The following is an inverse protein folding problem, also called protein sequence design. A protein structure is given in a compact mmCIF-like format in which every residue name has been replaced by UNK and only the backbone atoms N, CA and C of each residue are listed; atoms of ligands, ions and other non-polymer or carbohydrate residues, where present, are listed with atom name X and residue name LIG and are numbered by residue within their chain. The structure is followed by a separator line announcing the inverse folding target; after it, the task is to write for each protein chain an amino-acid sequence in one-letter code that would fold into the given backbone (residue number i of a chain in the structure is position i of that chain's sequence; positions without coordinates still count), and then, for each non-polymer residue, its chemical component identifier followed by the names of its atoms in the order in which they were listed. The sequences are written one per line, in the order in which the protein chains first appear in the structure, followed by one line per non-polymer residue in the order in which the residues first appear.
data_IF_320609964098
#
_entry.id   IF_320609964098
#
_cell.length_a   1.000
_cell.length_b   1.000
_cell.length_c   1.000
_cell.angle_alpha   90.00
_cell.angle_beta   90.00
_cell.angle_gamma   90.00
#
_symmetry.space_group_name_H-M   'P 1'
#
loop_
_entity.id
_entity.type
_entity.pdbx_description
1 polymer ?
#
# COMPACT_ATOMS: atom_id res chain seq x y z
N UNK A 1 2.92 15.77 63.28
CA UNK A 1 3.83 15.52 62.44
C UNK A 1 2.79 15.02 61.44
N UNK A 2 2.02 14.05 61.88
CA UNK A 2 0.64 13.03 60.84
C UNK A 2 -0.21 14.23 60.00
N UNK A 3 -0.06 14.88 60.52
CA UNK A 3 -0.88 16.07 59.34
C UNK A 3 0.16 16.48 58.18
N UNK A 4 1.30 16.71 58.32
CA UNK A 4 2.48 17.43 57.93
C UNK A 4 2.11 16.11 56.77
N UNK A 5 2.88 14.89 56.86
CA UNK A 5 3.05 14.23 56.15
C UNK A 5 1.87 13.97 55.31
N UNK A 6 0.39 14.20 56.06
CA UNK A 6 -0.24 13.71 54.87
C UNK A 6 -0.97 14.19 54.21
N UNK A 7 -0.42 15.47 54.25
CA UNK A 7 -0.28 16.82 53.34
C UNK A 7 0.45 16.45 51.98
N UNK A 8 1.61 16.10 52.71
CA UNK A 8 2.86 15.67 51.36
C UNK A 8 2.32 14.77 50.55
N UNK A 9 1.74 13.39 51.34
CA UNK A 9 1.64 12.71 50.51
C UNK A 9 0.28 12.83 49.60
N UNK A 10 -0.37 13.28 50.00
CA UNK A 10 -1.40 13.86 49.12
C UNK A 10 -0.95 14.80 47.88
N UNK A 11 -0.28 15.59 48.23
CA UNK A 11 0.44 16.80 46.95
C UNK A 11 1.10 15.68 46.11
N UNK A 12 1.77 14.20 46.30
CA UNK A 12 2.57 13.66 45.63
C UNK A 12 2.10 12.55 45.10
N UNK A 13 0.72 11.84 45.90
CA UNK A 13 -0.26 11.13 44.92
C UNK A 13 -1.30 12.16 43.80
N UNK A 14 -1.11 13.08 44.06
CA UNK A 14 -1.75 14.06 42.75
C UNK A 14 -0.78 14.59 41.78
N UNK A 15 0.30 15.07 42.22
CA UNK A 15 1.19 14.91 41.20
C UNK A 15 1.55 13.63 40.16
N UNK A 16 1.56 13.30 40.59
CA UNK A 16 1.93 11.36 40.03
C UNK A 16 0.77 11.27 39.14
N UNK A 17 -0.16 11.00 39.39
CA UNK A 17 -1.60 10.96 39.09
C UNK A 17 -1.50 11.97 37.61
N UNK A 18 -1.30 13.33 38.04
CA UNK A 18 -1.34 14.34 37.03
C UNK A 18 -0.11 13.65 35.59
N UNK A 19 0.61 13.63 36.22
CA UNK A 19 1.69 12.87 35.00
C UNK A 19 1.62 11.88 34.76
N UNK A 20 0.66 10.66 35.43
CA UNK A 20 0.92 9.65 34.47
C UNK A 20 -0.41 9.73 33.52
N UNK A 21 -1.62 10.74 33.92
CA UNK A 21 -2.55 10.84 32.71
C UNK A 21 -2.18 11.87 31.90
N UNK A 22 -1.01 12.58 31.97
CA UNK A 22 0.06 13.32 30.98
C UNK A 22 0.13 12.53 29.72
N UNK A 23 1.23 11.36 30.62
CA UNK A 23 1.58 10.48 29.76
C UNK A 23 0.55 9.49 29.12
N UNK A 24 -0.44 9.02 29.77
CA UNK A 24 -1.72 8.46 28.68
C UNK A 24 -2.40 8.89 27.66
N UNK A 25 -2.82 10.21 28.32
CA UNK A 25 -3.52 10.87 27.55
C UNK A 25 -2.78 11.75 26.39
N UNK A 26 -1.48 12.18 25.87
CA UNK A 26 -0.64 12.02 25.12
C UNK A 26 -0.83 11.20 24.02
N UNK A 27 -0.93 11.35 23.05
CA UNK A 27 -0.94 10.01 21.78
C UNK A 27 0.63 9.81 21.99
N UNK A 28 1.47 8.74 22.74
CA UNK A 28 2.02 8.18 22.63
C UNK A 28 2.04 7.56 21.48
N UNK A 29 3.12 7.98 20.22
CA UNK A 29 3.49 8.27 18.62
C UNK A 29 3.45 6.83 18.32
N UNK A 30 3.46 5.59 19.31
CA UNK A 30 3.34 4.03 19.29
C UNK A 30 2.05 3.10 19.02
N UNK A 31 0.85 3.71 19.30
CA UNK A 31 -0.68 3.04 18.92
C UNK A 31 -1.74 3.67 18.30
N UNK A 32 -1.82 4.79 17.93
CA UNK A 32 -2.75 5.30 16.86
C UNK A 32 -2.72 4.79 15.71
N UNK A 33 -3.23 3.94 14.93
CA UNK A 33 -3.60 4.07 14.18
C UNK A 33 -2.99 5.47 12.92
N UNK A 34 -2.13 5.24 12.11
CA UNK A 34 -1.69 6.01 11.30
C UNK A 34 -2.98 6.84 10.40
N UNK A 35 -3.29 7.76 9.98
CA UNK A 35 -4.00 8.21 9.16
C UNK A 35 -4.26 7.40 7.94
N UNK A 36 -5.07 7.54 7.61
CA UNK A 36 -5.92 6.67 6.34
C UNK A 36 -5.11 6.58 5.12
N UNK A 37 -3.65 7.44 4.84
CA UNK A 37 -2.79 7.53 3.96
C UNK A 37 -1.14 7.75 4.20
N UNK A 38 -1.28 6.94 5.76
CA UNK A 38 -0.05 6.79 6.01
C UNK A 38 0.20 5.40 6.77
N UNK A 39 2.03 4.98 6.61
CA UNK A 39 2.16 3.67 7.04
C UNK A 39 3.16 3.77 8.06
N UNK A 40 2.84 3.01 9.15
CA UNK A 40 3.94 2.62 10.18
C UNK A 40 5.09 2.52 9.57
N UNK A 41 6.52 2.99 10.10
CA UNK A 41 7.76 2.63 10.01
C UNK A 41 8.22 1.66 11.27
N UNK A 42 8.18 0.69 11.33
CA UNK A 42 8.82 -0.03 12.59
C UNK A 42 10.10 0.16 13.08
N UNK A 43 11.21 0.76 11.75
CA UNK A 43 12.37 1.04 11.81
C UNK A 43 12.67 2.59 12.41
N UNK A 44 12.04 3.83 12.31
CA UNK A 44 12.31 4.86 12.94
C UNK A 44 10.96 5.34 13.73
N UNK A 45 9.95 4.54 14.48
CA UNK A 45 8.96 4.78 14.83
C UNK A 45 8.15 5.96 14.15
N UNK A 46 7.58 5.99 13.30
CA UNK A 46 7.23 6.92 12.50
C UNK A 46 6.20 6.49 11.13
N UNK A 47 5.06 7.53 11.04
CA UNK A 47 3.90 7.04 10.44
C UNK A 47 4.22 8.04 9.46
N UNK A 48 4.61 7.85 7.98
CA UNK A 48 4.97 8.19 6.68
C UNK A 48 4.10 8.19 5.51
N UNK A 49 3.72 8.88 4.94
CA UNK A 49 3.04 8.99 3.68
C UNK A 49 4.09 7.75 2.95
N UNK A 50 3.22 7.16 1.97
CA UNK A 50 3.42 6.01 0.76
C UNK A 50 4.74 7.17 -0.02
N UNK A 51 5.82 6.42 -0.49
CA UNK A 51 6.57 6.89 -1.35
C UNK A 51 5.64 7.29 -2.40
N UNK A 52 6.20 8.20 -3.31
CA UNK A 52 5.64 8.56 -4.49
C UNK A 52 6.31 7.34 -5.33
N UNK A 53 5.11 7.09 -6.14
CA UNK A 53 6.06 5.67 -7.53
C UNK A 53 7.53 6.55 -8.19
N UNK A 54 8.26 5.54 -8.76
CA UNK A 54 9.27 5.68 -8.50
C UNK A 54 9.03 6.55 -10.29
N UNK A 55 10.02 7.48 -10.60
CA UNK A 55 10.36 8.19 -11.93
C UNK A 55 10.17 6.97 -12.87
N UNK A 56 11.04 5.98 -12.97
CA UNK A 56 11.31 5.23 -13.57
C UNK A 56 10.01 3.87 -14.52
N UNK A 57 9.03 4.50 -13.11
CA UNK A 57 7.75 3.45 -13.29
C UNK A 57 7.05 3.92 -14.35
N UNK A 58 6.55 3.36 -15.91
CA UNK A 58 5.78 3.68 -16.31
C UNK A 58 4.96 2.83 -16.49
N UNK A 59 3.15 3.12 -16.22
CA UNK A 59 1.95 2.52 -15.81
C UNK A 59 2.08 1.68 -17.13
N UNK A 60 1.60 0.60 -17.14
CA UNK A 60 0.96 0.12 -18.55
C UNK A 60 -0.05 0.30 -19.41
N UNK A 61 0.38 0.46 -20.76
CA UNK A 61 -0.66 0.98 -21.79
C UNK A 61 -1.78 0.64 -21.39
N UNK A 62 -3.27 1.07 -21.57
CA UNK A 62 -4.71 1.27 -20.99
C UNK A 62 -5.33 0.33 -21.72
N UNK A 63 -4.36 -0.78 -22.87
CA UNK A 63 -5.39 -1.33 -23.71
C UNK A 63 -4.55 -2.99 -23.19
N UNK A 64 -3.32 -3.05 -21.95
CA UNK A 64 -2.71 -4.29 -22.11
C UNK A 64 -3.55 -4.99 -20.93
N UNK A 65 -3.86 -6.21 -21.17
CA UNK A 65 -4.52 -6.83 -19.51
C UNK A 65 -3.50 -7.09 -18.61
N UNK A 66 -4.12 -6.83 -17.31
CA UNK A 66 -3.27 -6.64 -16.03
C UNK A 66 -2.78 -7.53 -15.82
N UNK A 67 -2.27 -9.00 -16.90
CA UNK A 67 -1.26 -10.14 -16.40
C UNK A 67 -0.20 -10.15 -17.34
N UNK A 68 0.02 -8.75 -18.39
CA UNK A 68 0.94 -8.33 -19.39
C UNK A 68 1.84 -7.77 -19.15
N UNK A 69 3.10 -7.40 -19.61
CA UNK A 69 4.43 -6.76 -19.69
C UNK A 69 3.99 -5.50 -19.50
N UNK A 70 4.56 -4.52 -18.95
CA UNK A 70 4.56 -2.86 -19.20
C UNK A 70 4.75 -2.55 -20.42
N UNK A 71 5.31 -3.35 -21.13
CA UNK A 71 6.09 -2.84 -22.31
C UNK A 71 5.24 -3.71 -23.69
N UNK A 72 4.06 -4.15 -23.98
CA UNK A 72 3.04 -4.77 -24.21
C UNK A 72 2.88 -3.71 -25.73
N UNK A 73 3.17 -4.95 -27.05
CA UNK A 73 2.94 -3.79 -28.26
C UNK A 73 1.07 -3.42 -28.35
N UNK A 74 0.93 -2.80 -29.32
CA UNK A 74 -0.33 -2.09 -28.99
C UNK A 74 -1.14 -3.70 -29.77
N UNK A 75 -2.33 -4.50 -30.23
CA UNK A 75 -3.10 -5.17 -30.60
C UNK A 75 -2.99 -5.15 -32.29
N UNK A 76 -2.54 -6.75 -32.97
CA UNK A 76 -2.35 -5.98 -34.67
C UNK A 76 -4.10 -6.27 -34.76
N UNK A 77 -4.04 -5.63 -35.96
CA UNK A 77 -5.27 -5.42 -36.82
C UNK A 77 -6.00 -7.20 -36.75
N UNK A 78 -7.43 -7.61 -36.67
CA UNK A 78 -7.56 -9.01 -36.24
C UNK A 78 -7.78 -9.16 -38.15
N UNK A 79 -7.10 -10.34 -38.35
CA UNK A 79 -7.27 -10.72 -39.97
C UNK A 79 -8.01 -11.43 -40.10
N UNK A 80 -8.53 -11.38 -41.61
CA UNK A 80 -9.74 -11.48 -41.84
C UNK A 80 -10.48 -13.04 -42.26
N UNK A 81 -9.99 -14.00 -41.78
CA UNK A 81 -9.75 -15.31 -41.70
C UNK A 81 -10.27 -15.48 -40.46
N UNK A 82 -9.97 -14.78 -39.62
CA UNK A 82 -9.95 -15.11 -37.82
C UNK A 82 -11.03 -14.35 -37.40
N UNK A 83 -12.40 -15.52 -36.64
CA UNK A 83 -13.47 -14.73 -36.15
C UNK A 83 -13.23 -13.98 -34.76
N UNK A 84 -11.43 -14.14 -33.84
CA UNK A 84 -11.52 -13.95 -32.75
C UNK A 84 -11.26 -12.26 -33.45
N UNK A 85 -10.47 -11.60 -31.84
CA UNK A 85 -9.98 -10.84 -31.43
C UNK A 85 -8.43 -10.90 -31.13
N UNK A 86 -7.42 -10.33 -31.42
CA UNK A 86 -6.14 -10.25 -30.67
C UNK A 86 -6.28 -10.86 -29.33
N UNK A 87 -5.58 -11.79 -28.62
CA UNK A 87 -5.43 -11.79 -26.79
C UNK A 87 -4.26 -11.68 -27.12
N UNK A 88 -3.77 -11.50 -25.66
CA UNK A 88 -2.25 -11.54 -25.51
C UNK A 88 -1.94 -12.69 -24.90
N UNK A 89 -1.25 -13.79 -25.13
CA UNK A 89 -0.52 -14.80 -24.24
C UNK A 89 0.79 -14.43 -23.36
N UNK A 90 0.60 -14.31 -22.23
CA UNK A 90 2.10 -14.26 -21.46
C UNK A 90 3.11 -15.15 -21.65
N UNK A 91 2.62 -16.31 -21.68
CA UNK A 91 3.83 -17.36 -22.25
C UNK A 91 4.28 -17.78 -23.13
N UNK A 92 3.68 -16.87 -24.33
CA UNK A 92 4.68 -16.60 -25.28
C UNK A 92 4.96 -15.50 -26.12
N UNK A 93 4.17 -14.14 -24.87
CA UNK A 93 5.15 -12.39 -25.12
C UNK A 93 4.09 -12.44 -26.46
N UNK A 94 2.97 -12.61 -26.85
CA UNK A 94 2.63 -12.48 -28.18
C UNK A 94 1.17 -12.28 -28.27
N UNK A 95 0.66 -11.53 -29.50
CA UNK A 95 -0.75 -11.20 -29.69
C UNK A 95 -1.29 -12.62 -30.49
N UNK A 96 -2.31 -13.12 -30.45
CA UNK A 96 -2.86 -14.24 -31.58
C UNK A 96 -4.20 -14.62 -31.19
N UNK A 97 -4.70 -16.05 -31.15
CA UNK A 97 -6.12 -16.48 -30.52
C UNK A 97 -5.63 -18.15 -30.29
N UNK A 98 -6.42 -18.61 -29.51
CA UNK A 98 -6.72 -20.19 -29.47
C UNK A 98 -7.70 -20.58 -30.83
N UNK A 99 -7.42 -21.78 -31.46
CA UNK A 99 -8.44 -22.71 -32.25
C UNK A 99 -8.25 -24.18 -31.95
N UNK A 100 -9.30 -24.40 -31.43
CA UNK A 100 -9.48 -26.19 -30.83
C UNK A 100 -8.15 -26.28 -29.57
N UNK A 101 -7.99 -25.08 -29.10
CA UNK A 101 -6.53 -25.63 -27.88
C UNK A 101 -5.40 -25.36 -28.27
N UNK A 102 -5.23 -24.78 -29.75
CA UNK A 102 -3.96 -24.74 -30.37
C UNK A 102 -3.51 -23.01 -30.22
N UNK A 103 -2.46 -22.46 -30.41
CA UNK A 103 -2.52 -21.16 -29.96
C UNK A 103 -1.90 -21.11 -31.98
N UNK A 104 -2.84 -19.94 -32.06
CA UNK A 104 -2.54 -19.17 -33.47
C UNK A 104 -1.68 -18.01 -33.19
N UNK A 105 -0.47 -17.01 -33.77
CA UNK A 105 -0.04 -15.93 -33.16
C UNK A 105 -0.36 -14.69 -34.28
N UNK A 106 -0.64 -13.55 -34.12
CA UNK A 106 -1.29 -12.64 -35.56
C UNK A 106 0.30 -12.06 -35.72
#
# INVERSE_FOLDING_TARGET
MQWFVRRVTAVTAVAVAAMAVGVIATPAIGTAECDRNMSWNRTTDECTPPPPMPAWYAPPPPYAPPFASQDVPPPPPRPWWSPNEPMWNAGFHQWGTYFTGTWVPY
#
